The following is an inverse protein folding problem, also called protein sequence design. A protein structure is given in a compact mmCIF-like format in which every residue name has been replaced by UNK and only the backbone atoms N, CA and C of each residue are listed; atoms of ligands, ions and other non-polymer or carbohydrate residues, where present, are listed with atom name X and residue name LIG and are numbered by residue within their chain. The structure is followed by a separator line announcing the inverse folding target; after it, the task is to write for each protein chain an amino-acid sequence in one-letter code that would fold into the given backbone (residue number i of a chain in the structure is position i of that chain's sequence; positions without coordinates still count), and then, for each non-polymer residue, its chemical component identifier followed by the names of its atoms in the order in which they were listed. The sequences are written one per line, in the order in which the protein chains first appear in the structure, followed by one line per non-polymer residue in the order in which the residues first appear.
data_IF_033504880528
#
_entry.id   IF_033504880528
#
_cell.length_a   1.000
_cell.length_b   1.000
_cell.length_c   1.000
_cell.angle_alpha   90.00
_cell.angle_beta   90.00
_cell.angle_gamma   90.00
#
_symmetry.space_group_name_H-M   'P 1'
#
loop_
_entity.id
_entity.type
_entity.pdbx_description
1 polymer ?
#
# COMPACT_ATOMS: atom_id res chain seq x y z
N UNK A 1 -1.11 15.80 -12.00
CA UNK A 1 -0.82 14.59 -11.90
C UNK A 1 0.97 14.29 -11.68
N UNK A 2 1.34 13.78 -10.45
CA UNK A 2 2.67 13.66 -9.63
C UNK A 2 3.36 11.95 -10.26
N UNK A 3 4.32 12.11 -11.19
CA UNK A 3 4.84 10.58 -11.45
C UNK A 3 5.93 10.93 -11.02
N UNK A 4 6.07 9.08 -10.06
CA UNK A 4 7.38 9.10 -9.64
C UNK A 4 7.81 7.64 -10.57
N UNK A 5 8.21 7.65 -11.58
CA UNK A 5 8.49 6.34 -12.19
C UNK A 5 9.63 5.49 -12.17
N UNK A 6 10.37 5.94 -11.03
CA UNK A 6 11.22 4.47 -10.21
C UNK A 6 10.18 3.63 -9.22
N UNK A 7 9.23 4.07 -8.94
CA UNK A 7 8.27 3.94 -7.63
C UNK A 7 7.27 3.20 -8.31
N UNK A 8 6.38 3.41 -9.63
CA UNK A 8 5.36 2.78 -10.16
C UNK A 8 4.44 3.37 -8.85
N UNK A 9 4.50 4.26 -8.76
CA UNK A 9 3.31 4.94 -7.97
C UNK A 9 3.16 6.45 -8.75
N UNK A 10 1.71 6.54 -8.84
CA UNK A 10 0.94 7.81 -9.16
C UNK A 10 -0.24 8.27 -8.13
N UNK A 11 -0.38 9.65 -7.79
CA UNK A 11 -1.20 10.35 -7.11
C UNK A 11 -2.15 11.24 -8.11
N UNK A 12 -3.36 11.05 -7.61
CA UNK A 12 -4.69 11.61 -8.72
C UNK A 12 -4.73 12.76 -7.76
N UNK A 13 -5.16 13.87 -7.32
CA UNK A 13 -5.82 14.91 -6.86
C UNK A 13 -7.00 15.66 -6.99
N UNK A 14 -8.14 14.79 -6.88
CA UNK A 14 -8.96 15.83 -6.58
C UNK A 14 -10.21 16.12 -5.80
N UNK A 15 -10.60 17.34 -6.03
CA UNK A 15 -11.40 17.98 -5.02
C UNK A 15 -13.02 17.11 -4.90
N UNK A 16 -13.64 16.77 -3.94
CA UNK A 16 -14.84 16.00 -3.62
C UNK A 16 -16.04 16.97 -4.44
N UNK A 17 -15.89 17.97 -3.68
CA UNK A 17 -16.93 19.61 -3.70
C UNK A 17 -17.14 19.20 -5.83
N UNK A 18 -16.23 19.13 -6.17
CA UNK A 18 -15.71 19.68 -7.96
C UNK A 18 -16.13 18.19 -8.78
N UNK A 19 -16.15 17.17 -7.82
CA UNK A 19 -16.74 15.69 -8.33
C UNK A 19 -18.46 15.93 -8.13
N UNK A 20 -19.22 16.16 -7.33
CA UNK A 20 -20.18 16.03 -6.44
C UNK A 20 -20.54 17.22 -7.54
N UNK A 21 -20.05 18.08 -7.93
CA UNK A 21 -20.90 19.34 -9.07
C UNK A 21 -21.04 18.99 -10.38
N UNK A 22 -19.85 17.92 -10.46
CA UNK A 22 -19.45 17.71 -12.37
C UNK A 22 -20.63 16.13 -12.52
N UNK A 23 -20.77 16.72 -14.24
CA UNK A 23 -21.09 15.20 -14.08
C UNK A 23 -20.54 13.69 -14.20
N UNK A 24 -21.27 12.53 -13.64
CA UNK A 24 -20.49 11.48 -13.39
C UNK A 24 -19.29 10.96 -13.87
N UNK A 25 -19.52 10.95 -15.41
CA UNK A 25 -18.66 10.14 -16.15
C UNK A 25 -17.50 11.32 -16.35
N UNK A 26 -17.61 12.00 -16.11
CA UNK A 26 -16.04 12.94 -16.08
C UNK A 26 -15.18 13.17 -15.28
N UNK A 27 -15.35 12.87 -13.78
CA UNK A 27 -14.69 12.47 -13.15
C UNK A 27 -14.31 10.64 -12.95
N UNK A 28 -14.93 10.28 -13.49
CA UNK A 28 -15.20 8.64 -13.54
C UNK A 28 -14.17 7.90 -14.99
N UNK A 29 -14.20 9.25 -16.36
CA UNK A 29 -12.83 9.09 -17.04
C UNK A 29 -11.98 8.96 -16.79
N UNK A 30 -11.72 10.16 -16.19
CA UNK A 30 -10.38 11.09 -15.54
C UNK A 30 -9.67 9.38 -14.83
N UNK A 31 -10.50 9.01 -13.61
CA UNK A 31 -9.69 8.06 -12.89
C UNK A 31 -9.59 6.90 -13.76
N UNK A 32 -10.44 6.26 -15.01
CA UNK A 32 -9.98 5.07 -15.55
C UNK A 32 -8.80 5.36 -16.20
N UNK A 33 -8.50 6.28 -16.99
CA UNK A 33 -7.51 7.10 -17.49
C UNK A 33 -6.15 6.52 -17.24
N UNK A 34 -6.55 6.99 -15.40
CA UNK A 34 -5.20 7.03 -14.76
C UNK A 34 -5.02 5.99 -14.28
N UNK A 35 -6.21 5.13 -14.03
CA UNK A 35 -5.67 3.57 -13.03
C UNK A 35 -4.89 2.61 -14.19
N UNK A 36 -5.55 3.28 -15.68
CA UNK A 36 -4.69 2.38 -16.56
C UNK A 36 -3.42 2.52 -17.02
N UNK A 37 -3.24 3.82 -16.68
CA UNK A 37 -1.08 4.61 -16.71
C UNK A 37 -0.27 3.93 -15.62
N UNK A 38 -1.29 3.13 -14.52
CA UNK A 38 -0.06 3.25 -13.48
C UNK A 38 -0.40 2.14 -12.19
N UNK A 39 0.75 1.54 -12.11
CA UNK A 39 0.59 -0.03 -11.35
C UNK A 39 0.16 0.48 -10.00
N UNK A 40 0.48 1.10 -8.94
CA UNK A 40 0.12 1.58 -8.19
C UNK A 40 -0.79 3.32 -7.87
N UNK A 41 -2.20 3.11 -8.17
CA UNK A 41 -2.54 4.36 -8.02
C UNK A 41 -3.59 4.91 -6.69
N UNK A 42 -3.06 5.92 -6.45
CA UNK A 42 -3.86 6.44 -5.51
C UNK A 42 -4.17 7.96 -5.86
N UNK A 43 -5.89 7.68 -5.59
CA UNK A 43 -6.65 8.97 -5.42
C UNK A 43 -6.75 9.90 -4.45
N UNK A 44 -6.03 10.73 -3.87
CA UNK A 44 -6.36 11.69 -3.13
C UNK A 44 -7.67 12.45 -2.95
N UNK A 45 -8.75 12.48 -2.48
CA UNK A 45 -10.06 13.13 -2.61
C UNK A 45 -9.67 14.68 -1.37
N UNK A 46 -9.77 15.79 -1.71
CA UNK A 46 -9.80 16.54 -1.10
C UNK A 46 -11.50 16.76 -0.43
N UNK A 47 -11.77 16.93 0.84
CA UNK A 47 -12.82 17.80 1.60
C UNK A 47 -13.02 18.29 2.65
N UNK A 48 -13.59 19.75 2.51
CA UNK A 48 -12.78 20.45 3.57
C UNK A 48 -13.90 20.08 4.95
N UNK A 49 -15.46 19.00 4.66
CA UNK A 49 -15.68 17.97 5.61
C UNK A 49 -15.72 17.06 5.24
N UNK A 50 -16.17 16.04 5.74
CA UNK A 50 -16.31 14.27 4.94
C UNK A 50 -17.72 14.32 5.62
N UNK A 51 -18.93 14.84 4.71
CA UNK A 51 -20.12 14.86 5.28
C UNK A 51 -20.67 13.83 4.56
N UNK A 52 -21.84 13.41 4.41
CA UNK A 52 -22.70 12.39 3.78
C UNK A 52 -22.30 12.18 2.63
N UNK A 53 -22.21 13.36 1.87
CA UNK A 53 -22.14 13.64 0.50
C UNK A 53 -20.62 12.93 -0.08
N UNK A 54 -19.77 12.90 0.63
CA UNK A 54 -18.34 13.12 0.46
C UNK A 54 -18.29 11.71 0.58
N UNK A 55 -18.56 10.83 1.75
CA UNK A 55 -18.69 9.76 1.91
C UNK A 55 -19.19 8.52 0.79
N UNK A 56 -20.73 9.16 0.46
CA UNK A 56 -20.99 8.70 -0.66
C UNK A 56 -20.62 8.55 -2.10
N UNK A 57 -19.86 9.58 -2.37
CA UNK A 57 -19.19 9.83 -3.25
C UNK A 57 -18.07 8.86 -3.28
N UNK A 58 -17.16 8.82 -2.04
CA UNK A 58 -16.33 8.15 -2.38
C UNK A 58 -16.38 6.47 -1.88
N UNK A 59 -17.74 5.82 -1.60
CA UNK A 59 -18.38 4.27 -1.63
C UNK A 59 -18.75 4.00 -3.19
N UNK A 60 -19.24 5.02 -3.95
CA UNK A 60 -19.49 4.76 -5.30
C UNK A 60 -18.30 4.41 -6.14
N UNK A 61 -17.00 5.65 -6.08
CA UNK A 61 -15.83 5.27 -6.60
C UNK A 61 -15.37 3.78 -5.97
N UNK A 62 -15.66 3.86 -5.04
CA UNK A 62 -14.74 2.80 -4.44
C UNK A 62 -15.47 1.79 -5.03
N UNK A 63 -17.35 1.33 -5.13
CA UNK A 63 -17.60 0.41 -5.49
C UNK A 63 -17.41 0.09 -7.32
N UNK A 64 -17.63 1.16 -7.68
CA UNK A 64 -17.15 1.32 -9.43
C UNK A 64 -15.54 0.47 -9.42
N UNK A 65 -14.41 0.83 -8.78
CA UNK A 65 -12.84 0.35 -9.37
C UNK A 65 -13.07 -0.82 -8.07
N UNK A 66 -13.79 -1.67 -7.43
CA UNK A 66 -13.34 -2.19 -7.00
C UNK A 66 -12.95 -3.29 -7.47
N UNK A 67 -11.14 -4.02 -6.59
CA UNK A 67 -10.32 -4.98 -6.97
C UNK A 67 -9.82 -4.08 -8.10
N UNK A 68 -9.63 -3.09 -8.52
CA UNK A 68 -8.39 -2.54 -9.03
C UNK A 68 -7.39 -2.08 -8.46
N UNK A 69 -6.44 -1.47 -8.92
CA UNK A 69 -5.35 -0.89 -8.00
C UNK A 69 -5.40 0.67 -8.16
N UNK A 70 -6.59 0.54 -7.37
CA UNK A 70 -7.07 2.29 -7.45
C UNK A 70 -6.88 2.14 -5.57
N UNK A 71 -6.59 3.34 -5.00
CA UNK A 71 -6.71 3.23 -3.78
C UNK A 71 -6.88 4.95 -3.21
N UNK A 72 -8.18 5.22 -2.25
CA UNK A 72 -8.74 6.48 -2.00
C UNK A 72 -7.72 6.62 -1.13
N UNK A 73 -7.48 8.18 -0.80
CA UNK A 73 -7.05 8.69 0.55
C UNK A 73 -7.91 10.29 0.88
N UNK A 74 -9.00 9.95 2.00
CA UNK A 74 -9.62 10.65 2.37
C UNK A 74 -8.74 12.15 2.77
N UNK A 75 -8.92 13.59 2.37
CA UNK A 75 -7.89 14.71 2.63
C UNK A 75 -8.62 15.61 2.98
N UNK A 76 -8.18 16.34 4.09
CA UNK A 76 -8.93 17.54 4.38
C UNK A 76 -8.57 18.79 4.29
N UNK A 77 -7.20 18.56 4.38
CA UNK A 77 -6.39 20.20 3.64
C UNK A 77 -4.61 19.52 2.67
N UNK A 78 -4.54 20.61 2.03
CA UNK A 78 -3.24 20.33 1.46
C UNK A 78 -2.05 20.04 2.06
N UNK A 79 -2.41 19.86 3.35
CA UNK A 79 -0.63 19.61 4.24
C UNK A 79 -1.37 18.10 4.75
N UNK A 80 -2.07 18.14 4.97
CA UNK A 80 -2.55 16.68 4.92
C UNK A 80 -2.21 15.56 4.20
N UNK A 81 -2.77 16.24 2.49
CA UNK A 81 -2.00 14.96 1.61
C UNK A 81 -0.75 15.48 0.66
N UNK A 82 0.22 16.27 1.14
CA UNK A 82 1.67 16.37 1.20
C UNK A 82 2.29 15.16 1.66
N UNK A 83 1.61 15.61 3.43
CA UNK A 83 2.38 15.03 4.46
C UNK A 83 2.17 13.11 3.72
N UNK A 84 0.87 12.45 3.80
CA UNK A 84 0.54 11.35 3.45
C UNK A 84 1.29 10.60 1.95
N UNK A 85 1.30 12.03 1.05
CA UNK A 85 1.85 11.25 -0.60
C UNK A 85 3.29 11.41 -0.39
N UNK A 86 4.07 12.08 0.77
CA UNK A 86 5.21 12.51 0.72
C UNK A 86 5.49 11.18 1.95
N UNK A 87 5.04 10.72 3.13
CA UNK A 87 4.80 9.38 3.80
C UNK A 87 4.54 7.68 2.96
N UNK A 88 3.93 8.12 1.96
CA UNK A 88 3.75 6.88 0.84
C UNK A 88 4.94 6.69 0.14
N UNK A 89 5.59 8.11 -0.44
CA UNK A 89 6.48 7.96 -1.40
C UNK A 89 8.01 7.39 -0.57
N UNK A 90 7.72 7.87 0.84
CA UNK A 90 8.89 7.84 1.31
C UNK A 90 9.06 5.88 2.00
N UNK A 91 7.95 5.29 2.04
CA UNK A 91 7.56 3.82 2.73
C UNK A 91 7.56 3.09 1.19
N UNK A 92 7.39 3.48 0.23
CA UNK A 92 7.66 2.51 -0.89
C UNK A 92 8.71 2.76 -1.50
N UNK A 93 9.97 3.83 -1.41
CA UNK A 93 10.97 3.70 -1.84
C UNK A 93 11.47 2.24 -1.79
N UNK A 94 12.84 2.01 -2.47
CA UNK A 94 13.17 0.85 -2.72
C UNK A 94 14.18 0.88 -1.90
N UNK A 95 15.45 2.12 -1.44
CA UNK A 95 15.85 1.67 0.15
C UNK A 95 15.35 1.69 1.02
N UNK A 96 13.80 1.91 1.50
CA UNK A 96 13.78 1.86 2.73
C UNK A 96 12.67 0.52 2.74
N UNK A 97 12.22 -0.14 1.74
CA UNK A 97 11.39 -1.22 1.56
C UNK A 97 12.83 -2.56 1.69
N UNK A 98 13.74 -2.13 1.17
CA UNK A 98 15.14 -3.24 1.27
C UNK A 98 15.59 -3.39 2.90
N UNK A 99 15.64 -2.00 3.53
CA UNK A 99 15.50 -2.04 4.90
C UNK A 99 14.90 -2.39 5.71
N UNK A 100 13.71 -2.52 5.40
CA UNK A 100 12.86 -3.27 5.87
C UNK A 100 12.87 -4.85 6.16
N UNK A 101 12.45 -5.05 4.46
CA UNK A 101 12.95 -6.75 3.99
C UNK A 101 14.07 -6.85 4.85
N UNK A 102 15.33 -6.32 4.90
CA UNK A 102 16.87 -7.01 5.46
C UNK A 102 16.07 -7.36 7.15
N UNK A 103 15.64 -5.92 7.59
CA UNK A 103 15.40 -6.67 9.03
C UNK A 103 14.70 -7.59 9.64
N UNK A 104 13.41 -7.99 8.81
CA UNK A 104 12.69 -8.85 8.98
C UNK A 104 13.42 -10.33 8.57
N UNK A 105 14.04 -10.09 7.85
CA UNK A 105 15.07 -11.23 7.57
C UNK A 105 15.55 -11.56 8.41
N UNK A 106 16.65 -10.89 9.01
CA UNK A 106 17.25 -11.10 10.06
C UNK A 106 16.81 -11.18 11.41
N UNK A 107 16.10 -10.46 11.74
CA UNK A 107 14.83 -10.99 12.86
C UNK A 107 14.30 -12.65 13.04
N UNK A 108 13.55 -12.46 11.87
CA UNK A 108 13.35 -14.23 11.49
C UNK A 108 14.34 -15.51 12.04
N UNK A 109 15.63 -15.00 11.18
CA UNK A 109 16.75 -16.14 11.13
C UNK A 109 17.17 -16.25 12.77
N UNK A 110 17.23 -14.50 13.16
CA UNK A 110 17.69 -14.50 15.28
C UNK A 110 16.38 -15.63 15.67
N UNK A 111 14.96 -15.32 15.61
CA UNK A 111 14.16 -16.36 16.35
C UNK A 111 14.51 -17.63 15.87
N UNK A 112 14.62 -18.37 14.82
CA UNK A 112 15.14 -19.72 14.66
C UNK A 112 15.82 -20.14 15.27
N UNK A 113 16.79 -19.50 15.28
CA UNK A 113 18.29 -19.64 16.06
C UNK A 113 18.49 -19.45 17.52
N UNK A 114 17.68 -18.94 18.04
CA UNK A 114 17.29 -18.99 19.30
C UNK A 114 15.79 -19.98 19.67
N UNK A 115 15.24 -20.04 18.89
CA UNK A 115 14.02 -21.04 18.94
C UNK A 115 14.76 -22.50 19.83
N UNK A 116 14.33 -23.00 21.45
CA UNK A 116 14.41 -23.74 21.80
C UNK A 116 13.77 -25.34 20.87
N UNK A 117 12.80 -25.01 20.12
CA UNK A 117 12.01 -26.09 19.40
C UNK A 117 13.07 -26.69 18.45
N UNK A 118 13.85 -25.47 17.55
CA UNK A 118 14.64 -25.62 16.52
C UNK A 118 15.62 -26.46 17.46
N UNK A 119 16.19 -25.79 18.23
CA UNK A 119 17.60 -26.64 18.89
C UNK A 119 16.91 -27.94 19.36
N UNK A 120 15.73 -28.50 19.79
CA UNK A 120 15.85 -30.07 19.89
C UNK A 120 15.61 -30.86 18.68
N UNK A 121 14.62 -29.44 17.83
CA UNK A 121 14.77 -31.07 16.38
C UNK A 121 15.93 -30.61 15.40
N UNK A 122 17.05 -30.21 15.93
CA UNK A 122 18.17 -30.44 15.13
C UNK A 122 19.09 -31.25 15.63
N UNK A 123 18.93 -31.46 17.29
CA UNK A 123 19.79 -32.68 18.13
C UNK A 123 19.04 -34.12 17.33
N UNK A 124 17.73 -34.02 17.61
CA UNK A 124 16.63 -35.37 17.16
C UNK A 124 17.17 -35.22 15.67
N UNK A 125 17.44 -34.87 14.81
CA UNK A 125 17.89 -35.13 13.47
C UNK A 125 19.33 -35.62 13.27
N UNK A 126 20.79 -34.75 14.34
CA UNK A 126 21.57 -35.54 14.47
C UNK A 126 21.89 -36.93 15.08
N UNK A 127 20.87 -37.19 16.33
CA UNK A 127 20.75 -38.28 17.01
C UNK A 127 20.29 -39.62 15.73
N UNK A 128 19.08 -39.05 15.09
CA UNK A 128 18.62 -40.62 13.53
C UNK A 128 20.23 -40.84 12.92
N UNK A 129 20.99 -39.65 12.71
CA UNK A 129 22.47 -40.25 12.03
C UNK A 129 23.74 -41.18 12.86
N UNK A 130 23.26 -40.76 14.12
CA UNK A 130 24.16 -41.88 14.72
C UNK A 130 23.85 -43.69 15.02
N UNK A 131 23.41 -44.13 14.23
CA UNK A 131 23.07 -45.49 14.51
C UNK A 131 23.84 -46.00 13.01
N UNK A 132 24.79 -46.52 13.55
CA UNK A 132 25.70 -47.04 12.63
C UNK A 132 25.31 -48.71 13.53
N UNK A 133 24.97 -49.44 11.85
CA UNK A 133 24.69 -51.02 12.13
C UNK A 133 26.11 -51.68 12.67
N UNK A 134 25.56 -52.46 13.83
CA UNK A 134 26.60 -53.64 14.17
C UNK A 134 26.08 -54.66 13.78
#
# INVERSE_FOLDING_TARGET
ILHLPFLGIAFLLMDAKECIMSAEEIFLNKIEKFISLHRNSFLVLSATLHGPPEWELMFRIQQRFLGSNLRILPVHNIVNAINIMCTIAKTTSKPNIDTICYRMITTKAYIIEQSPVWKTLQKIKLSSDSISPN
#
